data_IF_469231131727
#
_entry.id   IF_469231131727
#
_cell.length_a   1.000
_cell.length_b   1.000
_cell.length_c   1.000
_cell.angle_alpha   90.00
_cell.angle_beta   90.00
_cell.angle_gamma   90.00
#
_symmetry.space_group_name_H-M   'P 1'
#
loop_
_entity.id
_entity.type
_entity.pdbx_description
1 polymer ?
#
# COMPACT_ATOMS: atom_id res chain seq x y z
N UNK A 1 7.07 14.60 18.54
CA UNK A 1 6.54 13.64 17.21
C UNK A 1 5.29 14.35 16.31
N UNK A 2 5.50 14.10 15.11
CA UNK A 2 5.13 15.46 14.16
C UNK A 2 3.58 15.60 14.32
N UNK A 3 2.76 15.46 15.24
CA UNK A 3 1.40 15.38 15.51
C UNK A 3 0.38 14.47 14.55
N UNK A 4 -0.51 15.27 13.91
CA UNK A 4 -1.19 14.84 13.03
C UNK A 4 -0.68 13.61 11.53
N UNK A 5 0.35 14.44 11.77
CA UNK A 5 1.20 13.83 10.31
C UNK A 5 1.92 12.39 10.86
N UNK A 6 1.95 12.28 12.09
CA UNK A 6 3.17 10.97 12.86
C UNK A 6 2.32 9.82 11.84
N UNK A 7 1.53 9.14 11.63
CA UNK A 7 0.81 8.38 11.09
C UNK A 7 1.27 8.20 9.51
N UNK A 8 0.96 9.12 8.74
CA UNK A 8 1.29 9.60 7.44
C UNK A 8 2.92 9.69 6.96
N UNK A 9 3.57 9.87 7.95
CA UNK A 9 5.23 10.05 7.84
C UNK A 9 5.75 8.51 8.18
N UNK A 10 5.31 7.69 9.35
CA UNK A 10 5.82 6.45 9.46
C UNK A 10 5.50 5.49 8.52
N UNK A 11 3.85 5.93 8.27
CA UNK A 11 3.52 4.86 7.14
C UNK A 11 4.28 5.00 5.71
N UNK A 12 4.81 6.05 5.36
CA UNK A 12 5.52 6.44 4.31
C UNK A 12 6.99 6.24 4.16
N UNK A 13 7.60 6.46 5.19
CA UNK A 13 9.32 5.46 6.01
C UNK A 13 9.18 4.35 5.57
N UNK A 14 8.63 3.50 6.15
CA UNK A 14 8.47 2.00 6.24
C UNK A 14 8.34 1.45 4.74
N UNK A 15 6.73 1.94 3.99
CA UNK A 15 6.80 1.81 2.79
C UNK A 15 7.46 1.86 1.74
N UNK A 16 7.98 3.35 1.67
CA UNK A 16 8.72 3.47 0.85
C UNK A 16 10.06 2.97 0.85
N UNK A 17 10.64 2.53 2.03
CA UNK A 17 11.87 1.83 2.11
C UNK A 17 11.65 0.59 1.76
N UNK A 18 10.99 -0.46 2.23
CA UNK A 18 10.54 -1.71 1.63
C UNK A 18 10.72 -1.46 -0.01
N UNK A 19 9.61 -0.69 -0.51
CA UNK A 19 10.02 -0.54 -1.97
C UNK A 19 11.19 -0.22 -2.49
N UNK A 20 11.79 0.62 -2.15
CA UNK A 20 12.67 1.31 -2.80
C UNK A 20 14.12 0.46 -2.48
N UNK A 21 13.86 -0.49 -1.31
CA UNK A 21 15.18 -1.86 -1.37
C UNK A 21 14.72 -2.32 -2.38
N UNK A 22 13.44 -2.98 -2.76
CA UNK A 22 13.14 -3.81 -3.52
C UNK A 22 13.27 -3.91 -4.83
N UNK A 23 13.14 -2.10 -5.36
CA UNK A 23 13.23 -1.89 -6.74
C UNK A 23 14.24 -1.95 -6.94
N UNK A 24 15.30 -1.06 -6.15
CA UNK A 24 17.06 -0.99 -6.04
C UNK A 24 17.79 -2.29 -6.51
N UNK A 25 17.53 -3.52 -5.65
CA UNK A 25 17.61 -5.23 -5.94
C UNK A 25 17.35 -5.57 -6.90
N UNK A 26 16.37 -5.22 -7.88
CA UNK A 26 15.41 -6.62 -8.64
C UNK A 26 14.84 -5.14 -9.31
N UNK A 27 15.68 -4.10 -9.68
CA UNK A 27 15.26 -3.38 -11.31
C UNK A 27 14.90 -3.64 -12.43
N UNK A 28 15.61 -4.72 -12.90
CA UNK A 28 15.48 -5.15 -14.60
C UNK A 28 14.53 -5.67 -14.44
N UNK A 29 14.45 -6.90 -13.28
CA UNK A 29 13.52 -8.14 -13.33
C UNK A 29 11.84 -7.29 -13.16
N UNK A 30 11.86 -6.13 -12.23
CA UNK A 30 10.54 -5.69 -12.24
C UNK A 30 9.74 -4.38 -13.16
N UNK A 31 11.31 -4.13 -13.81
CA UNK A 31 10.83 -2.84 -14.69
C UNK A 31 10.21 -3.96 -16.07
N UNK A 32 10.82 -4.86 -16.58
CA UNK A 32 9.97 -5.82 -17.45
C UNK A 32 8.58 -6.33 -17.49
N UNK A 33 8.60 -6.32 -15.84
CA UNK A 33 6.95 -7.05 -15.69
C UNK A 33 6.24 -6.04 -14.78
N UNK A 34 6.53 -4.49 -15.06
CA UNK A 34 6.20 -3.51 -14.62
C UNK A 34 4.58 -3.12 -14.67
N UNK A 35 3.59 -4.31 -16.27
CA UNK A 35 2.50 -4.31 -16.55
C UNK A 35 1.86 -5.18 -14.92
N UNK A 36 1.95 -6.19 -14.91
CA UNK A 36 1.78 -7.31 -14.24
C UNK A 36 2.14 -6.95 -12.68
N UNK A 37 2.77 -5.71 -12.53
CA UNK A 37 2.94 -5.04 -11.23
C UNK A 37 1.38 -4.20 -10.80
N UNK A 38 1.15 -3.20 -12.08
CA UNK A 38 0.23 -2.10 -11.96
C UNK A 38 -1.16 -3.30 -12.06
N UNK A 39 -1.14 -4.24 -12.85
CA UNK A 39 -2.73 -4.83 -13.07
C UNK A 39 -2.69 -5.64 -11.84
N UNK A 40 -1.69 -6.46 -10.86
CA UNK A 40 -2.42 -6.73 -9.68
C UNK A 40 -2.21 -5.87 -8.62
N UNK A 41 -1.60 -4.75 -8.72
CA UNK A 41 -1.71 -3.87 -7.41
C UNK A 41 -3.58 -3.09 -7.76
N UNK A 42 -3.50 -2.99 -8.96
CA UNK A 42 -5.04 -2.30 -9.08
C UNK A 42 -6.15 -3.08 -8.48
N UNK A 43 -5.62 -4.70 -9.13
CA UNK A 43 -6.89 -5.51 -8.56
C UNK A 43 -6.80 -5.51 -7.03
N UNK A 44 -5.76 -5.93 -6.45
CA UNK A 44 -5.59 -5.64 -5.16
C UNK A 44 -6.02 -4.30 -4.47
N UNK A 45 -5.88 -3.42 -4.50
CA UNK A 45 -6.93 -1.85 -4.15
C UNK A 45 -8.19 -2.10 -4.50
N UNK A 46 -8.40 -2.67 -5.57
CA UNK A 46 -10.22 -2.84 -5.38
C UNK A 46 -10.76 -3.68 -4.81
N UNK A 47 -9.95 -4.66 -4.38
CA UNK A 47 -10.33 -5.80 -3.20
C UNK A 47 -10.27 -4.92 -1.91
N UNK A 48 -9.34 -4.19 -1.45
CA UNK A 48 -9.05 -3.77 -0.04
C UNK A 48 -10.32 -2.54 -0.33
N UNK A 49 -10.91 -2.04 -1.07
CA UNK A 49 -11.52 -1.12 -1.20
C UNK A 49 -13.00 -1.38 -0.91
N UNK A 50 -13.36 -2.79 -1.47
CA UNK A 50 -14.60 -3.36 -1.38
C UNK A 50 -14.34 -4.23 0.42
N UNK A 51 -13.43 -4.92 0.48
CA UNK A 51 -13.49 -5.58 1.84
C UNK A 51 -13.15 -4.25 3.02
N UNK A 52 -12.62 -3.05 2.83
CA UNK A 52 -11.97 -2.58 4.06
C UNK A 52 -13.30 -2.19 4.63
N UNK A 53 -14.34 -1.00 4.39
CA UNK A 53 -15.45 -1.21 4.96
C UNK A 53 -16.23 -2.06 5.55
N UNK A 54 -16.23 -3.46 5.56
CA UNK A 54 -16.47 -4.34 5.94
C UNK A 54 -15.65 -4.37 7.43
N UNK A 55 -14.73 -4.53 6.77
CA UNK A 55 -13.86 -4.83 8.53
C UNK A 55 -13.62 -3.64 9.54
N UNK A 56 -14.08 -2.21 9.07
CA UNK A 56 -14.45 -1.39 9.82
C UNK A 56 -15.99 -1.38 10.52
N UNK A 57 -17.14 -2.11 9.77
CA UNK A 57 -18.16 -2.37 10.25
C UNK A 57 -18.10 -3.33 11.50
N UNK A 58 -17.18 -3.72 11.26
CA UNK A 58 -16.73 -5.05 12.65
C UNK A 58 -16.02 -4.78 13.43
N UNK A 59 -15.38 -3.79 13.49
CA UNK A 59 -14.65 -2.29 14.64
C UNK A 59 -13.13 -3.53 14.40
N UNK A 60 -13.08 -3.90 13.57
CA UNK A 60 -11.77 -5.08 13.75
C UNK A 60 -10.73 -4.40 13.67
N UNK A 61 -10.40 -2.70 12.76
CA UNK A 61 -9.36 -2.35 12.96
C UNK A 61 -10.23 -0.35 12.61
N UNK A 62 -10.22 1.42 13.56
CA UNK A 62 -10.42 1.88 13.23
C UNK A 62 -9.20 3.36 13.60
N UNK A 63 -9.25 4.12 12.76
CA UNK A 63 -8.61 5.28 12.79
C UNK A 63 -9.37 6.26 13.86
N UNK A 64 -8.29 6.88 15.16
CA UNK A 64 -9.02 8.10 16.26
C UNK A 64 -8.40 8.72 14.94
N UNK A 65 -9.83 9.64 14.99
CA UNK A 65 -10.23 10.98 14.17
C UNK A 65 -9.06 12.13 14.54
N UNK A 66 -8.47 11.82 15.79
CA UNK A 66 -7.20 12.77 16.15
C UNK A 66 -6.17 12.68 15.33
N UNK A 67 -6.10 11.38 14.80
CA UNK A 67 -4.84 10.90 13.91
C UNK A 67 -4.40 11.03 12.60
N UNK A 68 -5.53 11.56 12.00
CA UNK A 68 -5.79 10.81 10.50
C UNK A 68 -6.01 12.72 9.89
N UNK A 69 -4.98 13.29 8.96
CA UNK A 69 -5.03 14.40 8.27
C UNK A 69 -6.29 15.17 7.67
N UNK A 70 -7.46 14.26 7.85
CA UNK A 70 -8.96 15.39 8.05
C UNK A 70 -9.24 15.36 5.84
N UNK A 71 -8.28 14.88 5.68
CA UNK A 71 -8.60 14.40 3.96
C UNK A 71 -9.38 12.98 3.56
N UNK A 72 -10.07 13.22 3.19
CA UNK A 72 -11.16 11.84 2.50
C UNK A 72 -10.67 11.69 0.88
N UNK A 73 -10.68 10.56 0.68
CA UNK A 73 -11.07 10.11 -0.69
C UNK A 73 -12.39 8.54 -1.02
N UNK A 74 -13.61 9.19 -1.39
CA UNK A 74 -14.40 8.57 -1.59
C UNK A 74 -14.98 8.44 0.03
N UNK A 75 -14.90 7.28 0.75
CA UNK A 75 -14.89 7.08 1.95
C UNK A 75 -13.94 6.67 3.28
N UNK A 76 -12.62 6.91 2.72
CA UNK A 76 -11.60 6.33 3.62
C UNK A 76 -10.84 7.98 3.38
N UNK A 77 -9.85 7.50 4.95
CA UNK A 77 -9.25 8.46 4.91
C UNK A 77 -7.62 8.75 3.77
N UNK A 78 -7.13 9.32 3.66
CA UNK A 78 -6.66 9.71 2.93
C UNK A 78 -5.14 9.12 3.36
N UNK A 79 -4.98 8.71 4.35
CA UNK A 79 -3.77 7.55 4.68
C UNK A 79 -3.68 6.44 4.03
N UNK A 80 -5.53 5.80 4.44
CA UNK A 80 -5.84 3.88 3.97
C UNK A 80 -5.51 3.96 2.32
N UNK A 81 -5.65 5.05 2.18
CA UNK A 81 -5.58 5.06 0.15
C UNK A 81 -4.32 5.12 -0.37
N UNK A 82 -3.43 6.07 0.51
CA UNK A 82 -2.19 5.60 0.25
C UNK A 82 -1.40 4.27 1.08
N UNK A 83 -1.90 4.04 1.62
CA UNK A 83 -1.48 2.53 2.49
C UNK A 83 -2.25 1.87 1.16
N UNK A 84 -3.17 1.31 1.02
CA UNK A 84 -3.65 0.37 -0.12
C UNK A 84 -2.84 0.25 -1.51
N UNK A 85 -2.87 1.55 -1.83
CA UNK A 85 -1.65 1.30 -2.94
C UNK A 85 -0.93 1.51 -2.79
N UNK A 86 0.50 1.42 -1.89
CA UNK A 86 1.63 1.28 -1.04
C UNK A 86 1.84 0.19 -1.09
N UNK A 87 0.96 -0.53 -0.32
CA UNK A 87 0.95 -1.86 -0.33
C UNK A 87 1.08 -2.77 -0.99
N UNK A 88 0.09 -2.87 -1.96
CA UNK A 88 -0.11 -3.16 -3.40
C UNK A 88 1.06 -3.06 -3.85
N UNK A 89 1.58 -2.16 -4.46
CA UNK A 89 2.75 -2.26 -5.08
C UNK A 89 3.61 -3.00 -4.15
N UNK A 90 4.20 -3.09 -2.98
CA UNK A 90 5.06 -3.73 -2.22
C UNK A 90 4.57 -5.10 -2.29
N UNK A 91 3.65 -5.62 -2.18
CA UNK A 91 3.38 -6.96 -2.24
C UNK A 91 3.32 -7.50 -3.58
N UNK A 92 2.68 -6.87 -4.62
CA UNK A 92 2.96 -7.19 -6.33
C UNK A 92 4.43 -7.61 -6.37
N UNK A 93 5.38 -6.31 -6.51
CA UNK A 93 6.69 -5.99 -6.53
C UNK A 93 7.33 -7.40 -6.23
N UNK A 94 6.86 -7.69 -4.73
CA UNK A 94 7.83 -8.93 -3.85
C UNK A 94 7.43 -10.42 -4.79
N UNK A 95 6.14 -10.64 -4.78
CA UNK A 95 5.71 -11.85 -5.78
C UNK A 95 6.35 -11.92 -7.06
N UNK A 96 6.14 -10.56 -7.76
CA UNK A 96 6.69 -10.87 -9.34
C UNK A 96 8.77 -11.32 -9.23
N UNK A 97 9.09 -10.45 -7.96
CA UNK A 97 10.36 -10.74 -7.93
C UNK A 97 11.23 -12.41 -7.41
N UNK A 98 10.12 -12.46 -6.86
CA UNK A 98 10.22 -14.23 -6.53
C UNK A 98 9.61 -15.25 -7.47
N UNK A 99 8.45 -15.25 -8.35
CA UNK A 99 8.40 -15.99 -9.40
C UNK A 99 9.24 -15.95 -10.57
N UNK A 100 9.94 -14.74 -10.52
CA UNK A 100 11.18 -14.59 -12.11
C UNK A 100 12.08 -15.50 -11.53
N UNK A 101 12.17 -15.90 -10.15
CA UNK A 101 13.60 -16.84 -9.87
C UNK A 101 13.41 -18.35 -9.55
N UNK A 102 11.81 -18.47 -9.71
CA UNK A 102 11.83 -19.78 -9.91
C UNK A 102 11.54 -20.33 -11.21
N UNK A 103 12.00 -19.55 -11.91
CA UNK A 103 12.25 -20.07 -13.62
C UNK A 103 13.68 -20.01 -13.84
#
# INVERSE_FOLDING_TARGET
MFGVYTYMVWMLVFTLLAIGILWVRYYPILWKNRKIIAITSVIAIAYQIAVDPIAESWHAWFFGTDRILGLWIFNFPIEDTVFFVLVAIAVSSFVVSRAARAK
#
